data_IF_988251756175
#
_entry.id   IF_988251756175
#
_cell.length_a   1.000
_cell.length_b   1.000
_cell.length_c   1.000
_cell.angle_alpha   90.00
_cell.angle_beta   90.00
_cell.angle_gamma   90.00
#
_symmetry.space_group_name_H-M   'P 1'
#
loop_
_entity.id
_entity.type
_entity.pdbx_description
1 polymer ?
#
# COMPACT_ATOMS: atom_id res chain seq x y z
N UNK A 1 -10.35 -0.47 -10.84
CA UNK A 1 -8.90 0.62 -10.77
C UNK A 1 -7.81 -0.87 -9.40
N UNK A 2 -8.13 -2.07 -9.19
CA UNK A 2 -7.13 -3.06 -8.70
C UNK A 2 -6.31 -3.81 -9.34
N UNK A 3 -6.92 -3.74 -10.49
CA UNK A 3 -6.17 -4.57 -11.79
C UNK A 3 -5.30 -3.99 -12.49
N UNK A 4 -5.49 -2.04 -12.95
CA UNK A 4 -4.86 -1.29 -13.35
C UNK A 4 -4.02 -0.46 -12.26
N UNK A 5 -3.73 -0.56 -10.94
CA UNK A 5 -3.37 0.01 -10.40
C UNK A 5 -2.14 -1.62 -10.44
N UNK A 6 -2.49 -2.58 -10.03
CA UNK A 6 -1.53 -4.46 -10.41
C UNK A 6 -0.44 -3.37 -11.85
N UNK A 7 -1.39 -3.33 -12.55
CA UNK A 7 -0.48 -2.95 -14.01
C UNK A 7 0.57 -2.01 -13.93
N UNK A 8 -0.18 -0.81 -13.51
CA UNK A 8 1.20 0.32 -13.02
C UNK A 8 2.27 -0.38 -12.30
N UNK A 9 2.19 -1.31 -11.27
CA UNK A 9 2.73 -1.75 -10.62
C UNK A 9 3.89 -2.41 -11.03
N UNK A 10 3.18 -3.39 -11.80
CA UNK A 10 4.28 -4.00 -12.75
C UNK A 10 5.08 -3.48 -13.73
N UNK A 11 5.00 -2.41 -13.94
CA UNK A 11 5.49 -1.51 -15.19
C UNK A 11 6.14 -0.70 -14.26
N UNK A 12 6.49 -0.08 -12.89
CA UNK A 12 7.01 0.08 -11.98
C UNK A 12 8.44 -0.72 -12.26
N UNK A 13 8.01 -1.94 -11.51
CA UNK A 13 8.70 -2.85 -11.12
C UNK A 13 9.96 -3.40 -12.49
N UNK A 14 9.40 -3.31 -13.93
CA UNK A 14 9.93 -3.45 -14.96
C UNK A 14 11.46 -2.74 -15.13
N UNK A 15 10.69 -1.01 -15.37
CA UNK A 15 11.81 0.20 -15.12
C UNK A 15 12.41 0.20 -14.11
N UNK A 16 12.42 -0.02 -12.52
CA UNK A 16 13.17 -0.31 -11.63
C UNK A 16 13.53 -0.84 -10.92
N UNK A 17 14.78 -1.37 -10.79
CA UNK A 17 15.33 -2.25 -9.83
C UNK A 17 14.98 -2.11 -8.21
N UNK A 18 14.62 -0.95 -7.84
CA UNK A 18 14.67 -0.79 -6.54
C UNK A 18 13.18 -1.09 -6.14
N UNK A 19 12.37 -1.41 -6.96
CA UNK A 19 10.86 -1.12 -6.24
C UNK A 19 10.26 -2.73 -5.70
N UNK A 20 10.34 -3.43 -4.64
CA UNK A 20 9.96 -4.11 -4.16
C UNK A 20 8.03 -4.06 -3.62
N UNK A 21 7.37 -5.23 -3.62
CA UNK A 21 6.16 -5.22 -3.22
C UNK A 21 6.22 -5.99 -1.79
N UNK A 22 5.62 -5.53 -0.83
CA UNK A 22 5.43 -6.33 0.33
C UNK A 22 3.56 -6.23 1.11
N UNK A 23 3.19 -7.17 0.81
CA UNK A 23 2.12 -7.54 1.57
C UNK A 23 1.56 -8.47 2.52
N UNK A 24 0.42 -8.46 3.06
CA UNK A 24 0.05 -9.09 4.61
C UNK A 24 -0.86 -10.41 4.33
N UNK A 25 -0.53 -10.92 3.12
CA UNK A 25 -1.30 -12.40 2.77
C UNK A 25 -2.95 -11.66 2.32
N UNK A 26 -2.47 -10.80 1.24
CA UNK A 26 -3.61 -10.00 0.24
C UNK A 26 -2.99 -9.88 -0.83
N UNK A 27 -4.04 -9.41 -1.71
CA UNK A 27 -3.20 -9.41 -3.25
C UNK A 27 -3.86 -10.42 -3.98
N UNK A 28 -4.33 -11.81 -3.78
CA UNK A 28 -4.73 -12.71 -4.67
C UNK A 28 -5.71 -12.13 -5.76
N UNK A 29 -5.13 -13.28 -7.18
CA UNK A 29 -5.67 -12.92 -8.35
C UNK A 29 -5.71 -11.06 -8.77
N UNK A 30 -4.96 -10.35 -7.81
CA UNK A 30 -4.72 -8.73 -8.08
C UNK A 30 -3.17 -8.96 -8.72
N UNK A 31 -2.55 -9.36 -7.92
CA UNK A 31 -0.99 -9.21 -7.69
C UNK A 31 -0.17 -10.64 -8.28
N UNK A 32 -0.95 -11.53 -8.86
CA UNK A 32 -0.07 -12.79 -9.04
C UNK A 32 0.58 -12.66 -10.29
N UNK A 33 0.70 -11.77 -11.03
CA UNK A 33 1.36 -11.56 -12.41
C UNK A 33 2.64 -10.59 -11.74
N UNK A 34 2.45 -9.84 -11.05
CA UNK A 34 3.40 -9.24 -10.37
C UNK A 34 4.50 -10.17 -9.35
N UNK A 35 3.80 -11.06 -8.69
CA UNK A 35 4.36 -12.35 -8.03
C UNK A 35 5.19 -13.22 -9.25
N UNK A 36 4.29 -13.47 -9.77
CA UNK A 36 5.02 -14.17 -10.96
C UNK A 36 6.11 -14.17 -12.04
N UNK A 37 6.55 -12.76 -12.10
CA UNK A 37 7.05 -11.81 -12.75
C UNK A 37 8.70 -11.46 -11.95
N UNK A 38 8.09 -11.31 -10.69
CA UNK A 38 9.04 -10.77 -9.87
C UNK A 38 9.26 -11.41 -8.32
N UNK A 39 9.45 -12.60 -8.58
CA UNK A 39 9.45 -13.74 -7.08
C UNK A 39 10.14 -13.14 -5.74
N UNK A 40 11.71 -12.57 -6.47
CA UNK A 40 12.53 -12.17 -5.38
C UNK A 40 12.31 -10.76 -5.14
N UNK A 41 11.43 -10.08 -5.70
CA UNK A 41 11.29 -8.52 -5.26
C UNK A 41 9.36 -8.26 -4.70
N UNK A 42 8.83 -9.63 -4.41
CA UNK A 42 7.49 -9.97 -3.82
C UNK A 42 7.60 -10.73 -2.63
N UNK A 43 7.42 -9.85 -1.39
CA UNK A 43 7.00 -10.74 -0.11
C UNK A 43 6.19 -10.95 0.60
N UNK A 44 5.78 -11.91 0.93
CA UNK A 44 4.30 -11.69 1.61
C UNK A 44 4.76 -12.10 3.13
N UNK A 45 4.38 -11.76 4.41
CA UNK A 45 4.47 -11.54 5.10
C UNK A 45 4.22 -12.53 6.35
N UNK A 46 3.12 -12.72 5.59
CA UNK A 46 1.23 -12.95 6.29
C UNK A 46 0.74 -12.32 7.01
N UNK A 47 -0.56 -12.84 7.53
CA UNK A 47 -1.29 -11.65 7.75
C UNK A 47 -1.34 -10.67 8.97
N UNK A 48 0.31 -10.27 8.81
CA UNK A 48 1.22 -9.13 9.89
C UNK A 48 0.87 -7.98 9.39
N UNK A 49 0.10 -7.00 9.22
CA UNK A 49 0.18 -5.75 8.37
C UNK A 49 1.26 -4.83 9.69
N UNK A 50 1.29 -4.87 10.29
CA UNK A 50 2.59 -4.00 11.62
C UNK A 50 4.20 -4.97 11.30
N UNK A 51 4.39 -5.68 10.80
CA UNK A 51 5.40 -6.31 10.57
C UNK A 51 5.61 -5.78 9.22
N UNK A 52 4.58 -6.23 8.02
CA UNK A 52 4.80 -5.30 6.36
C UNK A 52 4.89 -3.91 6.78
N UNK A 53 4.50 -3.18 7.32
CA UNK A 53 4.59 -1.77 7.55
C UNK A 53 6.65 -1.49 8.07
N UNK A 54 7.02 -2.35 9.48
CA UNK A 54 8.01 -2.42 9.29
C UNK A 54 9.70 -2.77 8.64
N UNK A 55 8.94 -3.76 8.01
CA UNK A 55 9.83 -4.47 7.16
C UNK A 55 9.97 -3.28 5.98
N UNK A 56 9.06 -2.93 5.36
CA UNK A 56 8.94 -1.20 4.77
C UNK A 56 9.58 -0.55 4.77
N UNK A 57 9.75 -0.07 6.09
CA UNK A 57 10.44 1.12 6.81
C UNK A 57 12.26 0.72 6.41
N UNK A 58 12.04 -0.59 7.19
CA UNK A 58 13.58 -0.93 7.07
C UNK A 58 14.20 -1.21 5.52
N UNK A 59 13.25 -1.50 4.71
CA UNK A 59 13.48 -1.24 3.09
C UNK A 59 13.64 0.31 2.73
N UNK A 60 13.31 1.00 2.97
CA UNK A 60 12.89 2.28 2.23
C UNK A 60 14.22 3.10 2.88
N UNK A 61 14.83 2.74 4.04
CA UNK A 61 16.14 3.23 5.16
C UNK A 61 17.49 2.74 4.44
N UNK A 62 17.56 1.42 3.40
CA UNK A 62 18.14 0.80 2.33
C UNK A 62 18.12 1.52 1.19
N UNK A 63 17.73 2.41 0.81
CA UNK A 63 17.52 3.20 -0.71
C UNK A 63 16.33 2.31 -1.53
N UNK A 64 15.50 1.66 -1.29
CA UNK A 64 14.60 0.09 -1.80
C UNK A 64 13.07 1.03 -1.67
N UNK A 65 12.28 1.38 -2.57
CA UNK A 65 11.06 1.58 -2.79
C UNK A 65 10.19 0.55 -2.22
N UNK A 66 9.49 0.39 -1.04
CA UNK A 66 8.59 -0.46 -0.70
C UNK A 66 7.52 -0.06 -1.00
N UNK A 67 6.64 -0.84 -2.05
CA UNK A 67 4.88 -0.85 -1.79
C UNK A 67 4.04 -1.47 -1.20
N UNK A 68 3.63 -1.15 -0.15
CA UNK A 68 2.63 -2.14 0.63
C UNK A 68 1.29 -2.11 0.31
N UNK A 69 0.85 -3.22 -0.12
CA UNK A 69 -0.55 -3.62 -0.66
C UNK A 69 -1.43 -4.66 0.39
N UNK A 70 -2.18 -3.92 0.40
CA UNK A 70 -3.45 -4.71 1.95
C UNK A 70 -4.83 -3.75 1.84
N UNK A 71 -6.00 -4.34 2.88
CA UNK A 71 -6.92 -3.78 2.60
C UNK A 71 -6.92 -2.56 3.48
N UNK A 72 -7.63 -1.27 2.65
CA UNK A 72 -7.48 -0.06 3.53
C UNK A 72 -7.54 0.18 4.92
N UNK A 73 -8.16 -0.40 5.83
CA UNK A 73 -8.77 -0.53 7.33
C UNK A 73 -7.38 -1.17 7.90
N UNK A 74 -6.88 -1.88 7.57
CA UNK A 74 -5.92 -3.21 7.85
C UNK A 74 -4.66 -2.10 7.28
N UNK A 75 -4.61 -1.61 6.49
CA UNK A 75 -3.01 -0.83 5.85
C UNK A 75 -2.85 0.54 6.54
N UNK A 76 -3.98 0.85 7.49
CA UNK A 76 -4.08 2.15 8.21
C UNK A 76 -3.89 1.91 9.31
N UNK A 77 -4.79 1.20 10.61
CA UNK A 77 -5.23 1.15 11.69
C UNK A 77 -4.30 0.30 12.08
N UNK A 78 -3.73 -1.11 11.92
CA UNK A 78 -2.93 -2.28 12.03
C UNK A 78 -1.51 -1.48 12.26
N UNK A 79 -1.06 -0.72 11.76
CA UNK A 79 0.44 -0.87 11.55
C UNK A 79 0.61 1.11 11.80
N UNK A 80 -0.31 1.85 12.50
CA UNK A 80 -0.57 2.69 12.85
C UNK A 80 0.72 3.98 13.57
N UNK A 81 1.22 3.06 14.37
CA UNK A 81 2.17 3.22 15.06
C UNK A 81 3.51 3.49 14.33
N UNK A 82 3.26 2.67 13.45
CA UNK A 82 4.84 2.71 12.81
C UNK A 82 4.77 3.90 11.33
N UNK A 83 3.24 3.96 10.94
CA UNK A 83 3.27 4.93 9.62
C UNK A 83 3.35 6.38 10.92
N UNK A 84 2.76 6.51 11.56
CA UNK A 84 2.97 7.97 12.79
C UNK A 84 4.32 8.27 12.85
N UNK A 85 5.16 7.43 13.55
CA UNK A 85 6.79 7.36 13.74
C UNK A 85 7.57 7.66 12.68
N UNK A 86 7.59 6.56 11.96
CA UNK A 86 8.44 6.38 10.93
C UNK A 86 7.79 7.36 9.28
N UNK A 87 7.12 6.94 8.73
CA UNK A 87 6.56 7.53 7.73
C UNK A 87 6.01 8.72 7.72
N UNK A 88 5.10 9.00 8.49
CA UNK A 88 5.02 10.05 8.98
C UNK A 88 5.76 11.53 9.46
N UNK A 89 6.50 10.98 10.65
CA UNK A 89 6.96 11.59 11.83
C UNK A 89 9.11 12.06 11.04
N UNK A 90 9.33 10.87 10.80
CA UNK A 90 10.46 10.58 10.08
C UNK A 90 10.49 10.95 8.42
N UNK A 91 9.47 10.95 7.94
CA UNK A 91 9.38 11.02 6.58
C UNK A 91 10.18 9.79 5.48
N UNK A 92 9.92 8.63 6.02
CA UNK A 92 10.57 7.55 5.77
C UNK A 92 9.68 7.21 4.59
N UNK A 93 10.35 7.01 2.95
CA UNK A 93 9.12 7.18 1.29
C UNK A 93 8.70 5.81 1.62
N UNK A 94 7.32 5.41 2.28
CA UNK A 94 6.81 4.13 1.97
C UNK A 94 5.78 4.34 1.37
N UNK A 95 5.53 3.56 -0.29
CA UNK A 95 4.03 3.59 -0.65
C UNK A 95 3.08 2.45 -0.51
N UNK A 96 2.20 2.94 -0.06
CA UNK A 96 0.97 2.73 0.14
C UNK A 96 -0.23 2.58 -0.88
N UNK A 97 -0.60 0.86 -1.08
CA UNK A 97 -2.08 0.90 -1.73
C UNK A 97 -2.93 -0.02 -1.07
N UNK A 98 -4.30 1.08 -0.68
CA UNK A 98 -5.02 0.60 0.21
C UNK A 98 -6.36 -0.07 -1.08
N UNK A 99 -6.71 -1.72 -0.90
CA UNK A 99 -7.65 -1.79 -1.39
C UNK A 99 -9.06 -1.74 -0.41
N UNK A 100 -10.13 -1.41 -1.42
CA UNK A 100 -11.27 -0.58 -0.64
C UNK A 100 -11.59 0.67 -0.45
N UNK A 101 -12.60 1.11 -0.60
CA UNK A 101 -13.34 2.65 -0.75
C UNK A 101 -14.03 2.64 0.42
N UNK A 102 -14.16 3.78 1.64
CA UNK A 102 -15.43 3.50 2.30
C UNK A 102 -16.31 2.59 2.63
N UNK A 103 -17.28 2.42 2.16
CA UNK A 103 -18.03 0.86 2.60
C UNK A 103 -18.07 -0.16 1.69
N UNK A 104 -17.03 0.00 0.58
CA UNK A 104 -16.68 -1.27 -0.22
C UNK A 104 -16.75 -2.99 0.32
N UNK A 105 -16.80 -2.59 1.46
CA UNK A 105 -16.60 -3.72 1.88
C UNK A 105 -17.87 -4.27 3.33
N UNK A 106 -18.42 -3.45 3.09
CA UNK A 106 -19.63 -2.97 3.80
C UNK A 106 -20.44 -4.39 4.85
N UNK A 107 -20.19 -5.84 3.98
CA UNK A 107 -20.77 -7.34 4.39
C UNK A 107 -19.57 -7.58 5.29
N UNK A 108 -18.54 -7.10 5.31
CA UNK A 108 -17.61 -7.92 5.98
C UNK A 108 -17.55 -6.95 7.37
N UNK A 109 -18.09 -6.00 7.77
CA UNK A 109 -18.41 -5.40 8.87
C UNK A 109 -17.47 -4.44 9.01
N UNK A 110 -17.41 -3.14 10.17
CA UNK A 110 -16.31 -2.19 10.71
C UNK A 110 -15.24 -2.36 10.38
N UNK A 111 -14.47 -3.45 10.72
CA UNK A 111 -12.86 -3.93 10.63
C UNK A 111 -12.72 -3.78 9.24
N UNK A 112 -13.31 -3.77 8.07
CA UNK A 112 -13.16 -3.36 6.82
C UNK A 112 -13.45 -2.00 5.61
N UNK A 113 -14.37 -1.36 6.82
CA UNK A 113 -14.67 -0.13 6.38
C UNK A 113 -13.30 0.98 6.50
N UNK A 114 -13.60 1.82 5.51
CA UNK A 114 -12.65 3.10 5.43
C UNK A 114 -12.91 4.24 5.27
N UNK A 115 -13.81 4.51 5.30
CA UNK A 115 -15.33 5.45 5.51
C UNK A 115 -14.67 6.66 6.27
N UNK A 116 -13.41 6.40 7.48
CA UNK A 116 -12.67 7.17 8.31
C UNK A 116 -11.43 7.27 8.30
N UNK A 117 -10.97 7.34 6.83
CA UNK A 117 -9.22 7.52 6.52
C UNK A 117 -8.77 8.70 6.31
N UNK A 118 -9.65 9.54 5.82
CA UNK A 118 -9.40 11.06 5.41
C UNK A 118 -9.35 11.54 7.06
N UNK A 119 -9.98 11.52 8.12
CA UNK A 119 -10.10 11.77 9.60
C UNK A 119 -8.63 11.05 10.22
N UNK A 120 -8.35 10.06 10.31
CA UNK A 120 -7.08 9.14 10.58
C UNK A 120 -5.79 10.04 10.08
N UNK A 121 -5.85 9.88 8.53
CA UNK A 121 -4.69 10.71 8.01
C UNK A 121 -4.05 12.07 8.12
N UNK A 122 -5.43 12.71 8.62
CA UNK A 122 -5.48 14.26 8.82
C UNK A 122 -4.43 14.54 10.21
N UNK A 123 -4.23 13.09 10.85
CA UNK A 123 -3.30 13.55 12.13
C UNK A 123 -1.69 13.24 11.28
N UNK A 124 -1.67 13.02 10.48
CA UNK A 124 -0.43 12.43 9.69
C UNK A 124 -0.16 13.21 8.32
N UNK A 125 0.04 14.34 8.63
CA UNK A 125 0.15 15.33 7.46
C UNK A 125 1.33 15.31 6.54
N UNK A 126 2.45 14.33 6.85
CA UNK A 126 3.55 14.03 5.72
C UNK A 126 3.10 12.77 4.86
N UNK A 127 1.85 12.25 5.17
CA UNK A 127 1.45 11.25 4.36
C UNK A 127 0.13 11.72 3.50
N UNK A 128 0.59 11.36 2.27
CA UNK A 128 -0.52 12.52 1.20
C UNK A 128 -1.41 11.26 0.62
N UNK A 129 -2.92 11.30 1.07
CA UNK A 129 -3.45 10.36 0.69
C UNK A 129 -4.22 10.81 -0.79
N UNK A 130 -4.42 10.21 -1.80
CA UNK A 130 -5.24 9.52 -2.83
C UNK A 130 -6.21 8.83 -3.17
N UNK A 131 -7.54 9.40 -3.19
CA UNK A 131 -8.67 8.54 -3.71
C UNK A 131 -8.84 8.72 -5.64
N UNK A 132 -8.44 7.79 -6.25
CA UNK A 132 -8.57 7.90 -7.51
C UNK A 132 -10.12 7.57 -8.12
N UNK A 133 -10.70 8.20 -8.55
CA UNK A 133 -12.64 8.01 -9.10
C UNK A 133 -12.53 7.25 -10.63
N UNK A 134 -11.61 7.53 -11.56
CA UNK A 134 -11.08 7.31 -12.56
C UNK A 134 -9.36 6.59 -12.80
N UNK A 135 -9.54 5.69 -13.52
CA UNK A 135 -8.45 5.14 -14.21
C UNK A 135 -7.35 6.48 -14.69
N UNK A 136 -7.65 7.09 -15.63
CA UNK A 136 -6.89 8.68 -15.58
C UNK A 136 -6.19 9.26 -14.42
N UNK A 137 -7.36 9.10 -13.38
CA UNK A 137 -6.73 10.29 -12.14
C UNK A 137 -5.77 8.98 -11.65
N UNK A 138 -5.70 7.52 -11.35
CA UNK A 138 -5.35 6.61 -10.94
C UNK A 138 -3.72 7.25 -12.20
N UNK A 139 -3.30 6.74 -13.22
CA UNK A 139 -1.73 7.27 -14.10
C UNK A 139 -1.85 8.35 -13.52
N UNK A 140 -2.41 9.37 -13.45
CA UNK A 140 -1.17 10.89 -13.00
C UNK A 140 -1.26 10.82 -11.36
N UNK A 141 -1.58 10.59 -10.41
CA UNK A 141 -0.98 10.12 -9.43
C UNK A 141 0.25 9.17 -9.34
N UNK A 142 -0.02 8.19 -9.81
CA UNK A 142 0.99 7.45 -9.92
C UNK A 142 2.11 7.82 -10.73
N UNK A 143 2.48 8.96 -11.49
CA UNK A 143 3.95 9.91 -11.24
C UNK A 143 4.10 10.56 -10.78
N UNK A 144 3.58 11.04 -9.72
CA UNK A 144 3.97 11.64 -8.22
C UNK A 144 4.82 10.43 -7.47
#
# INVERSE_FOLDING_TARGET
MRREAADLLLGSMVNSNHVRVVTADLGFGVLDQVRAAFPERFYNVGAAEFTMAGVAVGMANEGVIPVCYSMSSFLLYRPFELLRNYVNHERIPVKLIGSGRDYDYNHDGISHWAHDDEQVLAALPNIKLYKPDTVEDLENIWQE
#
